data_IF_677449959225
#
_entry.id   IF_677449959225
#
_cell.length_a   1.000
_cell.length_b   1.000
_cell.length_c   1.000
_cell.angle_alpha   90.00
_cell.angle_beta   90.00
_cell.angle_gamma   90.00
#
_symmetry.space_group_name_H-M   'P 1'
#
loop_
_entity.id
_entity.type
_entity.pdbx_description
1 polymer ?
#
# COMPACT_ATOMS: atom_id res chain seq x y z
N UNK A 1 5.57 -78.11 -16.00
CA UNK A 1 4.22 -77.38 -15.64
C UNK A 1 5.23 -76.60 -14.59
N UNK A 2 4.82 -74.58 -14.84
CA UNK A 2 5.01 -74.22 -13.90
C UNK A 2 4.99 -74.71 -12.21
N UNK A 3 5.49 -74.18 -11.35
CA UNK A 3 4.93 -75.44 -10.30
C UNK A 3 4.33 -74.43 -9.52
N UNK A 4 3.96 -73.01 -9.74
CA UNK A 4 3.13 -72.21 -8.92
C UNK A 4 2.01 -71.70 -9.20
N UNK A 5 1.22 -72.82 -9.89
CA UNK A 5 -0.05 -72.49 -10.28
C UNK A 5 -0.89 -72.93 -9.60
N UNK A 6 -1.75 -72.48 -8.66
CA UNK A 6 -2.56 -72.72 -7.24
C UNK A 6 -3.49 -74.22 -8.00
N UNK A 7 -3.28 -75.28 -7.29
CA UNK A 7 -3.88 -76.47 -7.78
C UNK A 7 -5.44 -76.97 -7.70
N UNK A 8 -6.00 -75.73 -7.18
CA UNK A 8 -7.52 -75.62 -7.20
C UNK A 8 -7.94 -74.23 -7.51
N UNK A 9 -9.15 -74.16 -7.77
CA UNK A 9 -10.21 -72.67 -7.88
C UNK A 9 -10.55 -71.70 -6.67
N UNK A 10 -10.26 -72.53 -5.45
CA UNK A 10 -10.01 -72.21 -4.33
C UNK A 10 -9.14 -71.58 -3.81
N UNK A 11 -8.21 -72.15 -4.34
CA UNK A 11 -6.61 -71.50 -3.99
C UNK A 11 -6.46 -70.18 -5.01
N UNK A 12 -6.95 -70.37 -6.12
CA UNK A 12 -6.42 -69.37 -7.06
C UNK A 12 -7.59 -67.63 -6.41
N UNK A 13 -8.76 -68.38 -5.88
CA UNK A 13 -10.04 -67.35 -5.26
C UNK A 13 -9.47 -66.68 -4.28
N UNK A 14 -8.57 -67.13 -3.38
CA UNK A 14 -7.78 -67.12 -2.16
C UNK A 14 -6.88 -66.31 -2.27
N UNK A 15 -5.98 -66.42 -3.44
CA UNK A 15 -4.58 -65.36 -3.76
C UNK A 15 -4.82 -64.02 -3.93
N UNK A 16 -6.01 -64.49 -5.08
CA UNK A 16 -6.63 -63.18 -5.45
C UNK A 16 -7.46 -62.52 -5.02
N UNK A 17 -8.23 -62.58 -3.84
CA UNK A 17 -8.29 -61.56 -2.58
C UNK A 17 -7.63 -61.47 -1.77
N UNK A 18 -6.37 -62.04 -1.28
CA UNK A 18 -5.49 -61.51 -0.16
C UNK A 18 -4.77 -60.35 -1.25
N UNK A 19 -4.72 -60.59 -2.34
CA UNK A 19 -3.61 -59.28 -3.55
C UNK A 19 -4.61 -58.31 -3.12
N UNK A 20 -6.23 -58.55 -4.03
CA UNK A 20 -6.93 -57.64 -3.80
C UNK A 20 -7.02 -56.29 -2.51
N UNK A 21 -6.85 -57.39 -1.58
CA UNK A 21 -6.65 -56.57 -0.22
C UNK A 21 -5.42 -55.94 0.19
N UNK A 22 -4.91 -56.63 -0.38
CA UNK A 22 -3.02 -56.06 -0.68
C UNK A 22 -3.19 -54.66 -1.11
N UNK A 23 -3.60 -54.42 -2.72
CA UNK A 23 -3.97 -53.29 -3.29
C UNK A 23 -4.86 -52.41 -2.31
N UNK A 24 -5.62 -52.87 -2.22
CA UNK A 24 -6.62 -51.80 -1.22
C UNK A 24 -6.17 -51.07 -0.09
N UNK A 25 -5.46 -52.02 0.70
CA UNK A 25 -4.04 -51.39 2.18
C UNK A 25 -3.21 -50.48 1.26
N UNK A 26 -2.74 -50.77 0.02
CA UNK A 26 -1.80 -49.59 -0.32
C UNK A 26 -2.41 -48.66 -1.17
N UNK A 27 -3.25 -48.59 -1.39
CA UNK A 27 -4.07 -47.70 -1.80
C UNK A 27 -4.47 -46.35 -0.71
N UNK A 28 -4.61 -47.04 0.21
CA UNK A 28 -5.59 -46.12 1.44
C UNK A 28 -3.95 -45.77 2.08
N UNK A 29 -2.91 -46.24 2.07
CA UNK A 29 -1.71 -45.67 3.27
C UNK A 29 -1.12 -44.86 1.95
N UNK A 30 -0.89 -44.76 0.95
CA UNK A 30 -0.65 -43.64 -0.46
C UNK A 30 -1.92 -42.66 -0.02
N UNK A 31 -2.78 -42.60 -0.27
CA UNK A 31 -3.68 -41.44 0.20
C UNK A 31 -3.90 -41.20 1.74
N UNK A 32 -3.85 -41.78 2.50
CA UNK A 32 -3.34 -41.09 3.59
C UNK A 32 -2.15 -40.23 4.00
N UNK A 33 -1.26 -41.03 3.64
CA UNK A 33 0.15 -40.08 3.42
C UNK A 33 -0.10 -38.97 2.49
N UNK A 34 -0.44 -38.78 1.17
CA UNK A 34 -0.79 -37.39 0.56
C UNK A 34 -1.22 -36.15 1.40
N UNK A 35 -2.50 -37.37 2.05
CA UNK A 35 -3.35 -35.70 2.99
C UNK A 35 -2.75 -35.33 3.78
N UNK A 36 -2.03 -36.36 4.50
CA UNK A 36 -0.99 -35.57 5.98
C UNK A 36 0.03 -34.73 5.17
N UNK A 37 0.38 -35.02 3.88
CA UNK A 37 1.30 -34.21 3.73
C UNK A 37 1.25 -32.71 2.78
N UNK A 38 -0.18 -33.06 2.25
CA UNK A 38 -0.90 -31.64 1.82
C UNK A 38 -1.74 -31.27 3.13
N UNK A 39 -1.75 -31.66 4.30
CA UNK A 39 -1.90 -31.08 5.35
C UNK A 39 -1.17 -29.88 6.03
N UNK A 40 -0.11 -30.47 6.17
CA UNK A 40 1.34 -30.10 6.90
C UNK A 40 2.04 -28.73 5.47
N UNK A 41 1.59 -29.03 4.36
CA UNK A 41 1.90 -27.70 3.20
C UNK A 41 1.17 -27.01 3.60
N UNK A 42 -0.15 -27.05 3.92
CA UNK A 42 -1.81 -25.94 4.08
C UNK A 42 -1.59 -25.05 5.90
N UNK A 43 -0.52 -26.03 6.71
CA UNK A 43 -0.50 -25.48 7.89
C UNK A 43 0.72 -24.58 7.53
N UNK A 44 2.01 -24.11 6.61
CA UNK A 44 3.21 -23.96 6.63
C UNK A 44 2.34 -22.57 5.95
N UNK A 45 1.03 -22.53 4.47
CA UNK A 45 0.56 -21.58 4.08
C UNK A 45 -0.43 -20.92 4.57
N UNK A 46 -1.03 -21.00 5.79
CA UNK A 46 -1.85 -20.16 6.93
C UNK A 46 -0.69 -19.94 7.55
N UNK A 47 0.47 -20.31 8.36
CA UNK A 47 1.17 -19.42 8.86
C UNK A 47 1.39 -18.34 8.28
N UNK A 48 1.98 -18.23 7.45
CA UNK A 48 3.32 -17.11 6.22
C UNK A 48 1.63 -16.52 6.04
N UNK A 49 0.28 -16.78 5.54
CA UNK A 49 -0.39 -16.21 5.52
C UNK A 49 -0.28 -14.57 5.97
N UNK A 50 -0.43 -14.25 7.45
CA UNK A 50 -0.77 -13.37 7.60
C UNK A 50 0.46 -11.90 7.58
N UNK A 51 1.60 -12.41 7.23
CA UNK A 51 2.90 -11.96 6.43
C UNK A 51 2.50 -11.11 5.09
N UNK A 52 2.02 -12.26 4.33
CA UNK A 52 1.42 -11.79 2.72
C UNK A 52 0.80 -10.24 3.29
N UNK A 53 -0.67 -10.11 4.29
CA UNK A 53 -1.61 -9.23 4.34
C UNK A 53 -0.91 -7.92 4.86
N UNK A 54 0.55 -8.36 5.28
CA UNK A 54 0.90 -7.24 6.59
C UNK A 54 1.82 -6.41 4.96
N UNK A 55 2.32 -6.99 3.97
CA UNK A 55 3.20 -6.89 3.18
C UNK A 55 2.18 -6.31 2.26
N UNK A 56 0.98 -6.66 1.90
CA UNK A 56 0.15 -5.52 0.93
C UNK A 56 -0.03 -4.09 1.51
N UNK A 57 -0.49 -4.78 3.33
CA UNK A 57 -0.75 -3.09 3.51
C UNK A 57 0.70 -2.04 3.95
N UNK A 58 1.65 -2.88 3.67
CA UNK A 58 3.09 -2.06 3.92
C UNK A 58 3.15 -1.11 2.59
N UNK A 59 3.04 -1.91 1.28
CA UNK A 59 3.06 -1.28 0.31
C UNK A 59 2.64 -0.35 -0.50
N UNK A 60 1.13 -0.67 0.27
CA UNK A 60 0.18 0.40 -0.22
C UNK A 60 0.05 1.95 1.18
N UNK A 61 0.44 1.77 1.94
CA UNK A 61 0.84 2.53 2.70
C UNK A 61 2.34 3.60 2.44
N UNK A 62 3.47 2.58 2.10
CA UNK A 62 4.58 3.12 1.27
C UNK A 62 3.94 3.76 0.09
N UNK A 63 3.22 3.69 -0.73
CA UNK A 63 2.99 4.02 -2.31
C UNK A 63 2.21 5.53 -2.13
N UNK A 64 1.36 5.40 -0.92
CA UNK A 64 0.90 6.74 -0.85
C UNK A 64 1.35 7.91 0.68
N UNK A 65 2.08 7.56 1.04
CA UNK A 65 3.44 8.28 1.54
C UNK A 65 4.04 8.67 0.37
N UNK A 66 5.09 8.34 -0.23
CA UNK A 66 5.21 8.69 -1.43
C UNK A 66 4.49 9.38 -2.90
N UNK A 67 2.92 9.25 -2.97
CA UNK A 67 2.51 10.00 -3.25
C UNK A 67 2.35 11.27 -2.40
N UNK A 68 2.18 11.29 -1.69
CA UNK A 68 1.73 12.93 -0.27
C UNK A 68 2.77 13.66 -0.21
N UNK A 69 4.34 12.74 -0.06
CA UNK A 69 5.61 13.90 0.17
C UNK A 69 6.02 14.38 -0.92
N UNK A 70 5.88 13.58 -2.65
CA UNK A 70 5.64 14.19 -4.07
C UNK A 70 4.56 15.49 -4.30
N UNK A 71 3.35 15.01 -3.60
CA UNK A 71 2.70 15.88 -4.26
C UNK A 71 2.89 17.73 -2.81
N UNK A 72 3.29 17.06 -1.46
CA UNK A 72 3.48 18.38 -1.16
C UNK A 72 4.90 18.78 -1.46
N UNK A 73 5.70 18.17 -1.48
CA UNK A 73 7.32 18.98 -2.43
C UNK A 73 7.14 19.59 -3.61
N UNK A 74 6.01 19.08 -4.10
CA UNK A 74 5.89 20.28 -5.30
C UNK A 74 5.20 21.83 -4.70
N UNK A 75 4.14 21.78 -4.10
CA UNK A 75 3.39 22.62 -3.44
C UNK A 75 4.95 23.60 -2.69
N UNK A 76 5.53 23.45 -1.48
CA UNK A 76 6.82 23.67 -1.61
C UNK A 76 7.59 24.44 -2.11
N UNK A 77 7.89 23.67 -3.41
CA UNK A 77 8.62 24.23 -4.46
C UNK A 77 8.29 25.69 -4.84
N UNK A 78 7.08 25.23 -5.12
CA UNK A 78 6.36 26.86 -5.83
C UNK A 78 6.47 27.66 -4.81
N UNK A 79 6.32 27.51 -4.18
CA UNK A 79 5.77 28.43 -2.36
C UNK A 79 7.24 29.01 -1.85
N UNK A 80 8.55 28.51 -1.87
CA UNK A 80 9.55 28.66 -1.97
C UNK A 80 10.58 29.81 -2.78
N UNK A 81 9.90 29.34 -4.10
CA UNK A 81 10.07 30.51 -5.36
C UNK A 81 9.67 31.89 -5.20
N UNK A 82 8.30 31.34 -4.69
CA UNK A 82 6.93 33.03 -4.34
C UNK A 82 7.92 33.59 -3.65
N UNK A 83 8.44 33.28 -2.35
CA UNK A 83 8.95 33.82 -1.06
C UNK A 83 10.38 34.52 -1.74
N UNK A 84 10.95 33.70 -2.70
CA UNK A 84 11.98 34.50 -2.59
C UNK A 84 12.04 35.29 -3.80
N UNK A 85 10.71 35.43 -4.76
CA UNK A 85 10.57 36.31 -5.69
C UNK A 85 9.82 37.86 -4.75
N UNK A 86 9.33 37.55 -3.81
CA UNK A 86 8.87 38.80 -2.20
C UNK A 86 9.96 39.24 -1.85
N UNK A 87 10.57 38.93 -1.28
CA UNK A 87 12.05 39.12 -0.81
C UNK A 87 13.09 40.11 -1.49
N UNK A 88 12.96 39.42 -2.70
CA UNK A 88 13.64 40.18 -3.82
C UNK A 88 13.05 41.54 -3.91
N UNK A 89 11.74 41.74 -4.32
CA UNK A 89 11.00 43.20 -3.98
C UNK A 89 11.17 43.80 -3.27
N UNK A 90 11.13 43.56 -1.72
CA UNK A 90 10.91 44.01 -0.51
C UNK A 90 12.40 44.97 -0.38
N UNK A 91 13.66 43.74 -0.84
CA UNK A 91 15.09 44.40 -0.89
C UNK A 91 15.22 45.47 -1.63
N UNK A 92 14.33 45.64 -3.02
CA UNK A 92 14.58 46.66 -3.63
C UNK A 92 13.79 47.68 -3.37
N UNK A 93 12.23 47.49 -2.95
CA UNK A 93 11.95 48.89 -1.84
C UNK A 93 12.87 49.36 -1.16
N UNK A 94 12.93 48.29 -0.22
CA UNK A 94 14.68 48.71 0.80
C UNK A 94 15.37 49.48 0.52
N UNK A 95 16.33 49.29 -0.82
CA UNK A 95 17.30 50.21 -1.41
C UNK A 95 17.02 51.78 -1.90
N UNK A 96 15.39 51.44 -2.15
CA UNK A 96 14.72 52.78 -2.37
C UNK A 96 14.79 54.51 -1.40
N UNK A 97 14.82 53.28 0.22
CA UNK A 97 14.15 54.33 1.03
C UNK A 97 16.27 54.98 0.96
N UNK A 98 16.28 55.97 1.08
CA UNK A 98 17.12 57.56 1.17
C UNK A 98 16.55 58.73 2.06
N UNK A 99 17.34 59.24 2.86
CA UNK A 99 17.18 60.79 3.67
C UNK A 99 16.25 61.64 2.91
N UNK A 100 16.20 61.92 1.56
CA UNK A 100 15.70 63.16 0.72
C UNK A 100 14.41 62.33 0.36
N UNK A 101 13.76 61.17 0.55
CA UNK A 101 12.03 60.89 0.26
C UNK A 101 11.51 61.84 1.47
N UNK A 102 12.21 62.35 2.50
CA UNK A 102 11.37 63.35 3.85
C UNK A 102 11.52 64.67 3.45
N UNK A 103 12.07 65.23 1.89
CA UNK A 103 11.94 66.44 1.55
C UNK A 103 10.27 66.64 1.33
N UNK A 104 9.20 67.80 1.42
CA UNK A 104 8.30 67.86 0.79
C UNK A 104 8.05 67.63 -0.69
N UNK A 105 9.06 68.18 -1.27
CA UNK A 105 9.23 67.98 -3.05
C UNK A 105 8.93 66.74 -3.66
N UNK A 106 9.55 65.77 -2.73
CA UNK A 106 9.35 64.31 -3.02
C UNK A 106 8.79 63.67 -2.20
N UNK A 107 7.27 64.04 -1.90
CA UNK A 107 5.98 63.36 -1.16
C UNK A 107 5.31 62.69 -2.18
N UNK A 108 5.20 63.09 -3.83
CA UNK A 108 4.79 61.83 -4.79
C UNK A 108 5.64 60.64 -4.87
N UNK A 109 7.53 60.67 -4.37
CA UNK A 109 7.78 59.41 -4.79
C UNK A 109 7.57 58.22 -3.46
N UNK A 110 7.73 59.12 -2.36
CA UNK A 110 7.28 58.03 -1.25
C UNK A 110 5.79 57.97 -1.09
N UNK A 111 4.98 58.61 -1.39
CA UNK A 111 3.76 57.62 -1.88
C UNK A 111 3.60 56.56 -2.32
N UNK A 112 4.18 56.70 -3.77
CA UNK A 112 4.27 55.69 -4.68
C UNK A 112 4.58 54.18 -4.01
N UNK A 113 6.09 54.71 -3.45
CA UNK A 113 6.85 53.84 -2.96
C UNK A 113 6.13 52.69 -1.83
N UNK A 114 5.34 53.61 -0.92
CA UNK A 114 4.52 52.96 -0.43
C UNK A 114 3.31 52.82 -0.32
N UNK A 115 2.93 53.02 -1.62
CA UNK A 115 1.49 52.37 -2.02
C UNK A 115 2.14 50.58 -3.11
N UNK A 116 3.31 50.61 -2.86
CA UNK A 116 4.01 49.40 -3.99
C UNK A 116 4.02 48.55 -2.55
N UNK A 117 4.77 48.89 -1.75
CA UNK A 117 5.20 48.15 -0.53
C UNK A 117 3.95 47.43 0.09
N UNK A 118 2.64 48.47 0.14
CA UNK A 118 1.51 48.14 0.78
C UNK A 118 0.90 46.90 -0.32
N UNK A 119 1.00 47.02 -1.72
CA UNK A 119 0.65 46.03 -2.60
C UNK A 119 1.39 44.73 -2.53
N UNK A 120 2.84 44.80 -2.44
CA UNK A 120 3.38 43.61 -2.22
C UNK A 120 3.23 42.91 -0.78
N UNK A 121 3.80 43.51 0.43
CA UNK A 121 2.52 43.01 1.48
C UNK A 121 1.52 42.28 1.55
N UNK A 122 0.78 42.59 0.70
CA UNK A 122 -1.10 41.98 0.30
C UNK A 122 -0.54 40.79 -0.56
N UNK A 123 -0.14 41.06 -1.66
CA UNK A 123 0.37 39.85 -2.35
C UNK A 123 1.11 38.60 -1.80
N UNK A 124 1.72 39.20 -1.15
CA UNK A 124 2.52 38.18 0.13
C UNK A 124 1.38 37.01 0.87
N UNK A 125 0.47 37.91 2.17
CA UNK A 125 -0.59 37.67 2.58
C UNK A 125 -1.19 36.82 1.90
N UNK A 126 -1.76 36.80 0.56
CA UNK A 126 -2.93 36.37 -0.10
C UNK A 126 -2.24 35.27 -0.45
N UNK A 127 -0.90 35.06 -1.25
CA UNK A 127 -0.28 34.03 -1.45
C UNK A 127 0.04 33.00 -0.50
N UNK A 128 0.19 33.23 0.84
CA UNK A 128 0.49 32.94 2.22
C UNK A 128 -1.01 31.53 2.36
N UNK A 129 -1.78 32.22 1.86
CA UNK A 129 -2.69 31.90 2.78
C UNK A 129 -3.49 30.76 0.89
N UNK A 130 -3.47 31.22 0.06
CA UNK A 130 -3.34 30.16 -1.12
C UNK A 130 -2.46 28.86 -0.72
N UNK A 131 -1.27 28.90 -0.52
CA UNK A 131 -0.55 27.88 -0.18
C UNK A 131 -0.75 27.16 0.85
N UNK A 132 -1.93 27.70 1.72
CA UNK A 132 -2.29 26.96 2.96
C UNK A 132 -2.88 26.11 2.64
N UNK A 133 -4.22 27.15 1.75
CA UNK A 133 -5.36 25.83 0.87
C UNK A 133 -4.51 25.00 -0.04
N UNK A 134 -3.89 25.49 -0.60
CA UNK A 134 -3.28 23.74 -1.21
C UNK A 134 -2.60 23.06 -0.69
N UNK A 135 -2.18 23.07 0.42
CA UNK A 135 -2.07 21.89 1.49
C UNK A 135 -3.02 21.60 2.15
N UNK A 136 -4.18 22.01 2.12
CA UNK A 136 -5.23 21.28 2.79
C UNK A 136 -5.75 20.78 1.62
N UNK A 137 -6.03 20.99 0.60
CA UNK A 137 -6.77 20.22 -0.51
C UNK A 137 -5.93 19.56 -0.87
N UNK A 138 -4.37 19.17 -0.58
CA UNK A 138 -3.22 18.33 -0.87
C UNK A 138 -3.90 17.12 -0.14
N UNK A 139 -3.74 17.35 1.33
CA UNK A 139 -3.82 16.61 2.53
C UNK A 139 -5.43 15.88 2.70
N UNK A 140 -6.29 16.55 2.10
CA UNK A 140 -7.62 15.75 2.22
C UNK A 140 -7.71 15.38 0.62
N UNK A 141 -7.02 15.46 -0.56
CA UNK A 141 -7.35 14.57 -1.62
C UNK A 141 -6.45 13.38 -1.21
N UNK A 142 -5.19 13.39 -0.76
CA UNK A 142 -4.12 12.02 -0.65
C UNK A 142 -4.71 10.98 0.75
N UNK A 143 -5.42 11.96 1.88
CA UNK A 143 -6.33 11.15 2.69
C UNK A 143 -7.64 10.44 1.91
N UNK A 144 -8.09 10.91 1.60
CA UNK A 144 -9.43 10.50 0.66
C UNK A 144 -8.98 8.92 -0.33
N UNK A 145 -8.23 9.42 -1.51
CA UNK A 145 -7.69 8.09 -1.79
C UNK A 145 -6.97 7.17 -1.35
N UNK A 146 -6.38 7.40 -0.09
CA UNK A 146 -5.80 6.43 0.78
C UNK A 146 -6.74 5.80 1.37
N UNK A 147 -7.57 6.29 2.19
CA UNK A 147 -8.59 5.67 2.64
C UNK A 147 -9.61 4.71 1.65
N UNK A 148 -9.72 5.44 0.74
CA UNK A 148 -10.48 4.12 -0.34
C UNK A 148 -9.72 3.26 -0.77
N UNK A 149 -8.22 3.41 -1.08
CA UNK A 149 -7.63 2.26 -1.49
C UNK A 149 -7.26 1.20 -0.31
N UNK A 150 -7.63 1.93 0.83
CA UNK A 150 -7.09 0.41 1.92
C UNK A 150 -8.70 0.09 2.00
N UNK A 151 -9.28 0.73 1.85
CA UNK A 151 -11.06 0.09 2.12
C UNK A 151 -10.89 -1.23 1.13
N UNK A 152 -10.66 -0.65 -0.14
CA UNK A 152 -10.54 -1.96 -1.44
C UNK A 152 -9.81 -2.84 -1.35
N UNK A 153 -8.75 -2.28 -0.58
CA UNK A 153 -7.19 -3.54 -0.64
C UNK A 153 -7.93 -4.54 0.46
N UNK A 154 -8.36 -3.84 1.46
CA UNK A 154 -9.33 -5.02 2.91
C UNK A 154 -10.33 -5.51 2.23
N UNK A 155 -11.21 -4.74 1.83
CA UNK A 155 -12.47 -5.72 1.48
C UNK A 155 -11.44 -7.06 0.20
N UNK A 156 -10.39 -6.95 -0.55
CA UNK A 156 -10.03 -7.48 -1.47
C UNK A 156 -9.64 -8.87 -0.32
N UNK A 157 -8.64 -8.34 0.48
CA UNK A 157 -7.99 -9.33 1.77
C UNK A 157 -9.24 -10.57 1.64
N UNK A 158 -9.85 -9.55 2.38
CA UNK A 158 -10.86 -10.37 3.18
C UNK A 158 -11.77 -11.55 2.36
N UNK A 159 -12.29 -11.39 1.13
CA UNK A 159 -12.50 -12.28 0.11
C UNK A 159 -11.46 -13.11 -0.67
N UNK A 160 -10.27 -13.17 -0.52
CA UNK A 160 -9.31 -14.11 -0.87
C UNK A 160 -9.17 -14.89 0.52
N UNK A 161 -9.03 -14.50 1.66
CA UNK A 161 -8.80 -15.32 2.95
C UNK A 161 -10.25 -16.28 3.46
N UNK A 162 -11.07 -15.95 2.35
CA UNK A 162 -12.79 -16.28 3.02
C UNK A 162 -12.54 -17.62 2.27
N UNK A 163 -12.44 -17.28 1.04
CA UNK A 163 -12.47 -18.59 -0.29
C UNK A 163 -10.99 -19.60 -0.27
N UNK A 164 -10.31 -19.11 1.27
CA UNK A 164 -8.93 -19.88 1.07
C UNK A 164 -9.29 -21.02 2.15
N UNK A 165 -8.76 -22.40 1.29
CA UNK A 165 -8.76 -23.86 2.06
C UNK A 165 -7.99 -23.72 3.66
N UNK A 166 -8.49 -24.30 4.29
CA UNK A 166 -7.83 -24.22 6.08
C UNK A 166 -7.27 -25.74 6.55
N UNK A 167 -6.69 -26.22 7.41
CA UNK A 167 -6.67 -27.59 7.73
C UNK A 167 -7.93 -28.00 8.37
N UNK A 168 -8.78 -27.29 9.05
CA UNK A 168 -10.03 -27.26 9.02
C UNK A 168 -11.09 -28.21 8.10
N UNK A 169 -10.62 -28.18 6.42
CA UNK A 169 -11.69 -28.11 5.79
C UNK A 169 -11.39 -29.52 4.73
N UNK A 170 -10.20 -29.54 5.39
CA UNK A 170 -9.01 -31.20 4.83
C UNK A 170 -9.95 -32.22 6.27
N UNK A 171 -10.69 -33.63 5.41
CA UNK A 171 -11.07 -34.80 5.97
C UNK A 171 -9.46 -34.98 6.89
N UNK A 172 -10.02 -35.76 8.46
CA UNK A 172 -8.54 -36.54 8.80
C UNK A 172 -8.72 -37.51 7.71
N UNK A 173 -6.92 -37.92 8.17
CA UNK A 173 -6.37 -39.09 7.81
C UNK A 173 -7.56 -40.80 8.31
N UNK A 174 -7.76 -41.54 7.69
CA UNK A 174 -8.32 -42.83 8.15
C UNK A 174 -7.36 -43.76 8.68
N UNK A 175 -7.97 -44.37 10.18
CA UNK A 175 -7.02 -45.08 10.84
C UNK A 175 -6.68 -46.19 10.13
#
# INVERSE_FOLDING_TARGET
VPEDLPETFEHCAEVFRQNLLSYQRQTDDYYNSCLIEFQDQLKLFEKELPYVSQLALEGLLKEHEQKLSYSTGQIWHLFNKQLEDWENVKAAHQNQLHPSLGHPDNFLQLDALCQEEIKRQKDQVDGINLNIQMLQNCAAECSQNFVSALAALTEKLLLELDGSITIDDVQAASK
#
